data_IF_522636117114
#
_entry.id   IF_522636117114
#
_cell.length_a   1.000
_cell.length_b   1.000
_cell.length_c   1.000
_cell.angle_alpha   90.00
_cell.angle_beta   90.00
_cell.angle_gamma   90.00
#
_symmetry.space_group_name_H-M   'P 1'
#
loop_
_entity.id
_entity.type
_entity.pdbx_description
1 polymer ?
#
# COMPACT_ATOMS: atom_id res chain seq x y z
N UNK A 1 -82.12 52.61 14.78
CA UNK A 1 -81.52 52.84 15.78
C UNK A 1 -80.19 52.56 15.15
N UNK A 2 -79.91 53.97 14.61
CA UNK A 2 -78.18 54.10 13.63
C UNK A 2 -77.73 54.80 15.08
N UNK A 3 -76.63 54.60 15.38
CA UNK A 3 -76.00 55.45 16.41
C UNK A 3 -75.09 54.93 17.33
N UNK A 4 -74.54 53.76 17.15
CA UNK A 4 -73.37 53.66 17.89
C UNK A 4 -71.83 53.51 17.26
N UNK A 5 -71.51 54.68 18.39
CA UNK A 5 -70.27 54.68 17.68
C UNK A 5 -68.74 54.33 18.76
N UNK A 6 -68.22 53.73 17.86
CA UNK A 6 -67.14 52.93 18.88
C UNK A 6 -65.90 53.80 19.16
N UNK A 7 -65.79 54.46 20.23
CA UNK A 7 -64.78 55.36 20.10
C UNK A 7 -62.97 54.42 21.69
N UNK A 8 -62.05 54.46 21.43
CA UNK A 8 -61.82 54.32 19.97
C UNK A 8 -61.46 53.19 18.61
N UNK A 9 -61.38 54.05 17.79
CA UNK A 9 -62.03 52.54 16.81
C UNK A 9 -60.16 52.03 16.99
N UNK A 10 -59.54 52.15 17.35
CA UNK A 10 -58.65 50.99 17.34
C UNK A 10 -57.69 51.43 18.92
N UNK A 11 -57.99 49.64 19.06
CA UNK A 11 -57.29 49.24 20.55
C UNK A 11 -55.85 49.00 20.01
N UNK A 12 -54.84 49.50 20.84
CA UNK A 12 -53.47 48.82 21.10
C UNK A 12 -53.24 47.81 21.89
N UNK A 13 -53.21 46.78 20.92
CA UNK A 13 -53.36 45.37 21.70
C UNK A 13 -51.98 44.92 21.97
N UNK A 14 -50.81 44.84 23.05
CA UNK A 14 -49.98 44.49 23.48
C UNK A 14 -49.73 43.19 23.29
N UNK A 15 -49.02 42.28 22.45
CA UNK A 15 -48.99 41.08 22.62
C UNK A 15 -47.59 40.76 23.74
N UNK A 16 -47.37 40.64 24.98
CA UNK A 16 -46.11 39.73 25.64
C UNK A 16 -45.71 38.76 24.85
N UNK A 17 -44.65 38.94 24.12
CA UNK A 17 -43.48 37.87 23.79
C UNK A 17 -42.97 37.06 24.59
N UNK A 18 -43.35 36.25 25.28
CA UNK A 18 -42.76 35.23 26.38
C UNK A 18 -41.69 34.67 26.05
N UNK A 19 -40.62 34.59 25.98
CA UNK A 19 -39.45 33.58 25.18
C UNK A 19 -39.52 32.85 25.63
N UNK A 20 -40.06 31.56 25.79
CA UNK A 20 -40.19 30.29 26.79
C UNK A 20 -38.28 29.94 25.78
N UNK A 21 -37.95 29.82 26.93
CA UNK A 21 -36.46 29.29 27.00
C UNK A 21 -36.27 27.95 27.09
N UNK A 22 -36.46 27.12 25.26
CA UNK A 22 -36.68 25.71 25.20
C UNK A 22 -35.55 24.70 25.53
N UNK A 23 -35.30 24.08 25.84
CA UNK A 23 -33.84 23.02 25.84
C UNK A 23 -33.79 22.08 25.06
N UNK A 24 -32.85 21.92 24.54
CA UNK A 24 -32.65 20.56 23.62
C UNK A 24 -31.42 20.18 23.39
N UNK A 25 -31.22 18.82 23.69
CA UNK A 25 -30.08 17.93 23.56
C UNK A 25 -29.48 18.13 22.05
N UNK A 26 -28.33 18.34 21.90
CA UNK A 26 -27.59 18.61 20.78
C UNK A 26 -26.34 17.31 20.80
N UNK A 27 -26.53 17.09 19.82
CA UNK A 27 -24.93 15.86 19.72
C UNK A 27 -23.90 16.83 19.35
N UNK A 28 -22.63 16.59 20.45
CA UNK A 28 -21.39 17.39 19.72
C UNK A 28 -20.56 16.45 18.73
N UNK A 29 -19.62 17.31 17.46
CA UNK A 29 -19.14 16.91 17.07
C UNK A 29 -17.92 17.52 16.96
N UNK A 30 -16.89 16.99 16.91
CA UNK A 30 -15.28 16.97 16.84
C UNK A 30 -14.67 18.05 15.62
N UNK A 31 -14.55 19.01 15.45
CA UNK A 31 -14.31 19.65 13.90
C UNK A 31 -12.28 19.19 14.61
N UNK A 32 -12.26 18.06 13.01
CA UNK A 32 -10.43 18.21 13.54
C UNK A 32 -9.83 18.73 12.07
N UNK A 33 -8.63 19.24 12.59
CA UNK A 33 -7.76 19.66 10.95
C UNK A 33 -6.47 19.22 11.54
N UNK A 34 -5.47 19.75 10.01
CA UNK A 34 -4.44 18.91 9.56
C UNK A 34 -4.84 17.33 9.34
N UNK A 35 -3.65 16.54 8.87
CA UNK A 35 -3.25 15.33 8.62
C UNK A 35 -2.64 14.18 9.29
N UNK A 36 -3.18 13.61 9.93
CA UNK A 36 -1.87 12.53 10.52
C UNK A 36 -0.92 12.33 9.51
N UNK A 37 0.30 11.36 10.48
CA UNK A 37 1.70 11.30 9.72
C UNK A 37 1.20 10.77 8.84
N UNK A 38 2.15 10.63 7.74
CA UNK A 38 1.97 9.49 6.32
C UNK A 38 1.65 8.01 6.78
N UNK A 39 1.00 7.27 6.14
CA UNK A 39 1.63 5.75 7.37
C UNK A 39 -0.10 6.14 8.11
N UNK A 40 -0.52 6.48 8.39
CA UNK A 40 -1.70 6.62 9.75
C UNK A 40 -2.64 7.23 9.18
N UNK A 41 -4.10 6.50 9.92
CA UNK A 41 -5.29 6.77 9.79
C UNK A 41 -6.36 7.09 11.00
N UNK A 42 -7.16 7.76 11.13
CA UNK A 42 -7.89 7.98 12.28
C UNK A 42 -9.16 6.80 12.17
N UNK A 43 -9.08 6.00 13.17
CA UNK A 43 -9.81 4.89 13.25
C UNK A 43 -11.32 5.06 14.04
N UNK A 44 -10.74 6.63 14.94
CA UNK A 44 -11.95 6.68 15.62
C UNK A 44 -11.67 7.92 16.60
N UNK A 45 -12.77 8.50 16.66
CA UNK A 45 -12.78 9.85 17.56
C UNK A 45 -14.13 10.30 18.52
N UNK A 46 -13.85 10.24 19.54
CA UNK A 46 -14.79 9.62 20.69
C UNK A 46 -14.80 11.30 21.44
N UNK A 47 -15.87 12.02 21.67
CA UNK A 47 -16.15 12.92 22.77
C UNK A 47 -16.97 13.11 23.46
N UNK A 48 -16.46 12.97 24.74
CA UNK A 48 -16.93 12.97 26.10
C UNK A 48 -17.27 14.43 26.58
N UNK A 49 -18.28 14.74 27.15
CA UNK A 49 -19.61 14.15 26.96
C UNK A 49 -20.48 14.52 25.34
N UNK A 50 -21.02 13.74 25.09
CA UNK A 50 -21.60 13.43 23.35
C UNK A 50 -22.52 14.16 23.17
N UNK A 51 -23.55 14.91 24.02
CA UNK A 51 -24.63 15.55 24.27
C UNK A 51 -24.80 16.72 24.97
N UNK A 52 -24.89 17.67 24.91
CA UNK A 52 -25.10 19.08 25.36
C UNK A 52 -26.45 19.52 25.10
N UNK A 53 -27.02 20.02 26.16
CA UNK A 53 -28.57 20.61 26.59
C UNK A 53 -28.15 22.04 26.07
N UNK A 54 -28.58 22.59 25.40
CA UNK A 54 -28.73 23.48 24.81
C UNK A 54 -29.90 24.52 25.75
N UNK A 55 -29.76 25.37 25.80
CA UNK A 55 -30.97 26.75 25.91
C UNK A 55 -31.06 27.56 25.30
N UNK A 56 -31.95 28.10 24.47
CA UNK A 56 -32.13 29.30 23.65
C UNK A 56 -34.21 29.52 23.22
N UNK A 57 -33.80 30.82 22.65
CA UNK A 57 -35.26 31.24 22.10
C UNK A 57 -35.38 30.31 20.81
N UNK A 58 -36.99 30.17 20.46
CA UNK A 58 -37.58 28.92 20.04
C UNK A 58 -36.64 28.18 18.43
N UNK A 59 -36.35 29.76 17.71
CA UNK A 59 -35.89 29.81 16.67
C UNK A 59 -34.15 29.10 16.92
N UNK A 60 -33.60 29.62 17.27
CA UNK A 60 -32.22 29.93 17.24
C UNK A 60 -31.85 27.86 17.74
N UNK A 61 -32.47 27.71 18.81
CA UNK A 61 -32.93 26.67 19.39
C UNK A 61 -33.12 25.42 18.58
N UNK A 62 -33.65 25.28 17.93
CA UNK A 62 -34.70 24.19 16.79
C UNK A 62 -33.40 24.60 15.38
N UNK A 63 -32.82 25.56 14.84
CA UNK A 63 -31.70 25.50 14.34
C UNK A 63 -30.17 25.00 14.76
N UNK A 64 -30.11 24.72 16.09
CA UNK A 64 -29.05 23.98 16.10
C UNK A 64 -29.04 22.38 16.37
N UNK A 65 -28.54 22.01 15.30
CA UNK A 65 -28.79 20.41 14.78
C UNK A 65 -27.12 19.70 15.93
N UNK A 66 -26.07 20.33 15.63
CA UNK A 66 -25.18 19.57 15.63
C UNK A 66 -24.16 21.18 16.67
N UNK A 67 -23.22 20.65 17.72
CA UNK A 67 -22.55 21.47 18.10
C UNK A 67 -21.26 21.36 17.89
N UNK A 68 -20.35 21.92 17.39
CA UNK A 68 -19.64 22.20 16.52
C UNK A 68 -18.00 22.14 17.90
N UNK A 69 -16.85 21.78 17.70
CA UNK A 69 -15.35 22.14 18.58
C UNK A 69 -15.06 23.07 17.59
N UNK A 70 -14.12 23.97 18.61
CA UNK A 70 -12.96 24.33 18.17
C UNK A 70 -11.78 23.51 17.55
N UNK A 71 -11.28 23.65 16.03
CA UNK A 71 -10.70 23.16 15.12
C UNK A 71 -9.12 21.94 16.17
N UNK A 72 -9.29 20.81 16.50
CA UNK A 72 -8.32 20.07 16.74
C UNK A 72 -7.37 19.69 16.07
N UNK A 73 -5.73 20.16 16.07
CA UNK A 73 -5.10 19.78 15.23
C UNK A 73 -4.48 18.18 15.43
N UNK A 74 -4.18 17.44 14.32
CA UNK A 74 -3.34 16.68 14.47
C UNK A 74 -2.30 16.19 14.14
N UNK A 75 -1.71 17.20 13.16
CA UNK A 75 -0.63 17.35 12.26
C UNK A 75 0.24 16.31 12.91
N UNK A 76 0.55 15.47 11.86
CA UNK A 76 1.90 14.60 12.39
C UNK A 76 1.32 13.16 13.55
N UNK A 77 -0.01 13.07 13.94
CA UNK A 77 -0.71 12.47 15.31
C UNK A 77 0.07 10.55 14.52
N UNK A 78 0.76 9.75 15.20
CA UNK A 78 1.38 8.44 14.92
C UNK A 78 0.15 7.78 16.48
N UNK A 79 -0.93 7.79 16.84
CA UNK A 79 -1.22 7.11 17.93
C UNK A 79 -2.83 7.88 18.82
N UNK A 80 -2.77 7.31 19.87
CA UNK A 80 -3.93 8.00 20.28
C UNK A 80 -3.69 9.74 21.00
N UNK A 81 -4.59 10.17 20.72
CA UNK A 81 -4.83 11.61 21.57
C UNK A 81 -5.78 12.51 21.84
N UNK A 82 -5.52 12.31 23.23
CA UNK A 82 -6.34 13.72 24.41
C UNK A 82 -6.74 15.05 24.05
N UNK A 83 -7.58 15.49 23.74
CA UNK A 83 -7.30 17.04 23.64
C UNK A 83 -8.68 17.60 24.69
N UNK A 84 -8.72 18.94 25.04
CA UNK A 84 -10.17 19.66 25.12
C UNK A 84 -10.07 20.32 24.08
N UNK A 85 -11.47 20.13 23.54
CA UNK A 85 -12.12 20.77 22.41
C UNK A 85 -12.95 21.75 23.00
N UNK A 86 -12.82 23.77 22.97
CA UNK A 86 -13.84 24.23 23.34
C UNK A 86 -15.27 23.84 22.27
N UNK A 87 -16.39 24.14 23.08
CA UNK A 87 -17.72 24.17 21.89
C UNK A 87 -17.73 25.67 21.30
N UNK A 88 -18.56 25.41 20.25
CA UNK A 88 -18.71 26.71 19.65
C UNK A 88 -20.44 26.91 19.60
N UNK A 89 -20.99 27.77 20.79
CA UNK A 89 -22.23 27.70 20.28
C UNK A 89 -22.87 28.81 19.11
N UNK A 90 -23.42 28.30 18.46
CA UNK A 90 -24.62 29.31 17.70
C UNK A 90 -25.11 30.40 18.43
N UNK A 91 -25.60 31.20 17.83
CA UNK A 91 -26.17 32.92 18.03
C UNK A 91 -27.53 32.78 18.59
N UNK A 92 -27.72 33.03 19.66
CA UNK A 92 -28.68 32.98 20.27
C UNK A 92 -29.07 31.60 21.37
N UNK A 93 -28.13 30.96 21.50
CA UNK A 93 -28.07 29.76 22.39
C UNK A 93 -26.88 29.72 23.44
N UNK A 94 -27.22 28.66 24.07
CA UNK A 94 -26.21 28.60 25.65
C UNK A 94 -26.30 27.40 26.03
N UNK A 95 -25.47 26.74 26.71
CA UNK A 95 -25.31 25.76 27.32
C UNK A 95 -26.82 25.67 28.64
N UNK A 96 -26.97 24.66 28.80
CA UNK A 96 -27.43 24.89 30.38
C UNK A 96 -26.75 25.00 31.40
N UNK A 97 -27.25 25.36 32.38
CA UNK A 97 -26.86 25.79 33.75
C UNK A 97 -25.92 24.40 34.23
N UNK A 98 -24.83 24.20 34.45
CA UNK A 98 -24.01 22.69 34.61
C UNK A 98 -23.42 22.05 33.79
N UNK A 99 -23.63 22.45 32.13
CA UNK A 99 -22.88 21.44 31.21
C UNK A 99 -21.85 22.59 31.06
N UNK A 100 -20.93 21.45 30.70
CA UNK A 100 -19.56 22.05 30.34
C UNK A 100 -19.24 22.89 28.67
N UNK A 101 -18.40 23.70 29.31
CA UNK A 101 -18.48 24.78 27.81
C UNK A 101 -17.18 24.06 26.69
N UNK A 102 -16.56 22.93 27.28
CA UNK A 102 -15.61 22.36 26.77
C UNK A 102 -15.89 20.70 26.81
N UNK A 103 -15.64 20.12 25.50
CA UNK A 103 -15.61 18.54 25.91
C UNK A 103 -14.07 17.72 25.64
N UNK A 104 -14.18 16.39 26.17
CA UNK A 104 -12.62 15.63 25.99
C UNK A 104 -13.15 14.96 24.48
N UNK A 105 -11.86 15.38 23.47
CA UNK A 105 -12.20 14.51 22.42
C UNK A 105 -10.72 13.55 22.39
N UNK A 106 -11.37 11.99 22.60
CA UNK A 106 -10.32 11.22 22.24
C UNK A 106 -10.30 10.78 20.61
N UNK A 107 -8.79 11.30 19.84
CA UNK A 107 -8.91 10.43 18.63
C UNK A 107 -7.69 9.41 18.56
N UNK A 108 -8.13 8.44 17.92
CA UNK A 108 -7.52 7.45 18.17
C UNK A 108 -6.79 7.31 16.12
N UNK A 109 -5.94 7.44 16.20
CA UNK A 109 -5.26 7.37 14.81
C UNK A 109 -4.20 5.64 14.82
N UNK A 110 -4.25 5.30 13.79
CA UNK A 110 -3.56 3.40 13.91
C UNK A 110 -2.61 3.85 12.53
N UNK A 111 -1.53 2.70 12.53
CA UNK A 111 -0.67 3.00 11.24
C UNK A 111 -1.99 2.25 10.57
N UNK A 112 -1.98 2.78 9.38
CA UNK A 112 -2.51 1.55 7.68
C UNK A 112 -1.81 0.21 7.41
N UNK A 113 -2.09 -0.71 8.41
CA UNK A 113 -1.65 -2.01 8.09
C UNK A 113 -2.13 -2.46 6.34
N UNK A 114 -1.58 -1.63 5.26
CA UNK A 114 -1.79 -2.24 3.95
C UNK A 114 -0.68 -3.29 3.74
N UNK A 115 -1.97 -4.42 3.64
CA UNK A 115 -1.02 -5.48 2.95
C UNK A 115 -1.14 -5.10 1.48
N UNK A 116 0.34 -5.36 1.32
CA UNK A 116 0.65 -5.00 -0.18
C UNK A 116 0.97 -6.26 -1.08
N UNK A 117 0.55 -6.30 -2.06
CA UNK A 117 1.26 -7.73 -3.02
C UNK A 117 1.77 -7.22 -4.01
N UNK A 118 2.71 -7.88 -3.74
CA UNK A 118 3.86 -8.21 -4.43
C UNK A 118 4.47 -9.39 -5.09
N UNK A 119 5.08 -9.38 -6.66
CA UNK A 119 4.92 -10.72 -7.73
C UNK A 119 7.06 -10.95 -7.47
N UNK A 120 7.61 -11.65 -6.84
CA UNK A 120 9.26 -11.69 -6.60
C UNK A 120 9.70 -13.30 -7.60
N UNK A 121 10.34 -12.92 -8.56
CA UNK A 121 11.01 -14.07 -9.06
C UNK A 121 11.89 -14.92 -7.71
N UNK A 122 11.91 -16.35 -7.91
CA UNK A 122 12.45 -16.93 -6.92
C UNK A 122 12.71 -18.46 -7.80
N UNK A 123 13.84 -18.83 -7.68
CA UNK A 123 14.53 -19.77 -8.03
C UNK A 123 14.12 -21.08 -7.13
N UNK A 124 14.18 -22.22 -8.68
CA UNK A 124 13.70 -23.68 -8.23
C UNK A 124 14.77 -24.18 -7.92
N UNK A 125 14.67 -25.34 -6.58
CA UNK A 125 16.15 -25.78 -6.29
C UNK A 125 15.46 -27.23 -6.24
N UNK A 126 16.03 -28.91 -6.51
CA UNK A 126 15.50 -29.62 -6.15
C UNK A 126 16.18 -29.92 -5.47
N UNK A 127 15.20 -30.95 -4.66
CA UNK A 127 15.65 -32.03 -3.47
C UNK A 127 15.62 -33.47 -3.61
N UNK A 128 16.47 -34.02 -3.02
CA UNK A 128 16.40 -35.72 -3.82
C UNK A 128 16.69 -36.20 -4.48
N UNK A 129 17.60 -35.73 -5.58
CA UNK A 129 18.08 -36.10 -6.83
C UNK A 129 18.56 -37.60 -6.45
N UNK A 130 18.78 -38.54 -7.15
CA UNK A 130 19.74 -39.42 -7.11
C UNK A 130 20.65 -39.70 -8.07
N UNK A 131 21.78 -40.49 -6.94
CA UNK A 131 22.78 -40.42 -7.99
C UNK A 131 22.68 -41.41 -9.53
N UNK A 132 23.06 -41.03 -10.36
CA UNK A 132 22.61 -41.33 -12.41
C UNK A 132 21.58 -40.96 -13.01
N UNK A 133 20.78 -40.04 -12.04
CA UNK A 133 19.77 -39.49 -12.81
C UNK A 133 19.96 -37.60 -12.60
N UNK A 134 19.44 -37.37 -14.37
CA UNK A 134 19.89 -36.12 -15.27
C UNK A 134 18.17 -35.60 -14.72
N UNK A 135 18.27 -34.55 -13.62
CA UNK A 135 16.62 -33.94 -13.64
C UNK A 135 16.94 -32.15 -14.08
N UNK A 136 16.36 -31.92 -15.40
CA UNK A 136 15.98 -30.88 -16.23
C UNK A 136 14.06 -29.70 -15.57
N UNK A 137 14.32 -28.56 -15.01
CA UNK A 137 13.48 -28.12 -14.61
C UNK A 137 13.00 -27.23 -15.50
N UNK A 138 12.03 -26.69 -15.61
CA UNK A 138 11.37 -25.71 -16.59
C UNK A 138 10.02 -25.48 -15.82
N UNK A 139 9.70 -24.13 -15.96
CA UNK A 139 11.01 -23.23 -15.64
C UNK A 139 11.59 -23.69 -14.73
N UNK A 140 12.70 -22.69 -14.83
CA UNK A 140 13.76 -22.54 -13.57
C UNK A 140 13.81 -21.97 -12.73
N UNK A 141 12.90 -20.19 -13.07
CA UNK A 141 12.12 -19.52 -12.31
C UNK A 141 11.40 -18.98 -12.72
N UNK A 142 10.23 -19.00 -11.12
CA UNK A 142 8.99 -18.92 -10.97
C UNK A 142 8.70 -17.73 -10.07
N UNK A 143 7.69 -16.93 -11.15
CA UNK A 143 7.06 -15.44 -10.21
C UNK A 143 5.77 -15.95 -9.29
N UNK A 144 6.35 -15.82 -7.69
CA UNK A 144 5.41 -16.13 -6.57
C UNK A 144 4.52 -14.43 -6.32
N UNK A 145 3.41 -14.72 -6.00
CA UNK A 145 2.59 -13.76 -5.81
C UNK A 145 2.32 -13.57 -4.34
N UNK A 146 3.28 -12.72 -3.52
CA UNK A 146 3.49 -12.96 -2.25
C UNK A 146 2.35 -11.33 -1.70
N UNK A 147 1.96 -11.64 -0.66
CA UNK A 147 1.32 -10.39 0.25
C UNK A 147 1.53 -10.01 1.75
N UNK A 148 1.96 -8.85 2.45
CA UNK A 148 2.35 -8.98 3.35
C UNK A 148 2.30 -7.50 3.33
N UNK A 149 3.37 -6.83 5.02
CA UNK A 149 3.29 -5.32 5.36
C UNK A 149 4.41 -5.06 4.15
N UNK A 150 4.63 -3.59 3.81
CA UNK A 150 5.51 -2.86 2.96
C UNK A 150 6.81 -3.52 3.28
N UNK A 151 7.04 -2.98 4.67
CA UNK A 151 8.82 -3.39 5.18
C UNK A 151 9.33 -4.70 5.27
N UNK A 152 8.50 -5.57 5.22
CA UNK A 152 9.27 -7.16 5.11
C UNK A 152 8.97 -7.27 3.79
N UNK A 153 7.82 -6.99 2.56
CA UNK A 153 8.00 -7.05 1.18
C UNK A 153 9.23 -6.49 0.73
N UNK A 154 9.73 -5.61 1.37
CA UNK A 154 11.05 -5.03 0.92
C UNK A 154 12.14 -5.95 1.19
N UNK A 155 12.42 -6.02 2.71
CA UNK A 155 13.42 -6.91 3.05
C UNK A 155 13.52 -7.77 2.54
N UNK A 156 12.09 -8.64 1.55
CA UNK A 156 11.92 -10.04 1.19
C UNK A 156 12.29 -9.78 -0.08
N UNK A 157 12.50 -8.62 -0.64
CA UNK A 157 12.88 -8.46 -2.14
C UNK A 157 14.57 -7.89 -2.41
N UNK A 158 15.01 -7.48 -1.09
CA UNK A 158 16.47 -7.64 -1.45
C UNK A 158 17.26 -9.20 -1.39
N UNK A 159 16.74 -10.10 -0.72
CA UNK A 159 16.58 -11.86 -0.13
C UNK A 159 16.55 -12.22 -1.72
N UNK A 160 17.42 -13.34 -2.10
CA UNK A 160 16.84 -14.25 -2.96
C UNK A 160 16.15 -15.56 -2.86
N UNK A 161 14.76 -14.96 -3.14
CA UNK A 161 14.20 -16.49 -2.79
C UNK A 161 14.39 -17.48 -3.60
N UNK A 162 14.18 -18.79 -2.96
CA UNK A 162 14.49 -20.39 -3.46
C UNK A 162 13.44 -21.16 -3.03
N UNK A 163 12.65 -21.55 -4.41
CA UNK A 163 11.57 -22.63 -3.42
C UNK A 163 11.90 -24.08 -3.97
N UNK A 164 11.47 -25.48 -2.90
CA UNK A 164 12.23 -26.55 -3.58
C UNK A 164 11.35 -27.02 -3.70
N UNK A 165 11.86 -28.15 -4.93
CA UNK A 165 10.88 -28.96 -5.36
C UNK A 165 11.35 -30.52 -4.98
N UNK A 166 10.36 -31.33 -4.24
CA UNK A 166 11.03 -32.60 -3.80
C UNK A 166 10.73 -33.76 -4.87
N UNK A 167 11.70 -34.53 -5.50
CA UNK A 167 12.02 -35.31 -6.44
C UNK A 167 12.19 -36.25 -5.65
N UNK A 168 12.40 -37.24 -4.51
CA UNK A 168 12.92 -38.21 -3.86
C UNK A 168 11.76 -39.16 -4.46
N UNK A 169 12.28 -40.43 -4.65
CA UNK A 169 11.84 -41.54 -5.12
C UNK A 169 11.02 -41.36 -6.41
N UNK A 170 11.21 -40.84 -7.31
CA UNK A 170 10.80 -40.52 -8.79
C UNK A 170 11.71 -41.12 -9.52
N UNK A 171 11.41 -42.36 -10.50
CA UNK A 171 12.07 -42.53 -11.52
C UNK A 171 12.05 -41.86 -12.62
N UNK A 172 12.57 -42.14 -13.78
CA UNK A 172 12.59 -41.35 -14.97
C UNK A 172 11.48 -41.16 -15.61
N UNK A 173 11.08 -40.07 -16.06
CA UNK A 173 9.86 -39.54 -16.58
C UNK A 173 9.86 -38.34 -16.42
N UNK A 174 8.47 -37.25 -17.10
CA UNK A 174 7.94 -36.04 -16.70
C UNK A 174 6.88 -35.81 -15.38
N UNK A 175 7.49 -35.20 -14.65
CA UNK A 175 6.14 -34.65 -13.54
C UNK A 175 5.72 -33.74 -13.67
N UNK A 176 4.53 -33.00 -13.19
CA UNK A 176 4.48 -31.25 -12.51
C UNK A 176 4.33 -32.15 -11.03
N UNK A 177 5.09 -31.34 -10.55
CA UNK A 177 4.96 -30.73 -8.71
C UNK A 177 5.04 -29.62 -8.64
N UNK A 178 4.06 -29.27 -7.33
CA UNK A 178 3.36 -28.17 -7.19
C UNK A 178 4.81 -27.88 -6.35
N UNK A 179 5.48 -26.42 -6.16
CA UNK A 179 6.31 -26.06 -5.45
C UNK A 179 6.68 -25.73 -3.72
N UNK A 180 7.59 -26.02 -3.46
CA UNK A 180 7.26 -25.78 -1.78
C UNK A 180 8.19 -24.61 -1.43
N UNK A 181 7.61 -23.45 -0.51
CA UNK A 181 8.37 -22.56 -0.36
C UNK A 181 8.01 -21.97 1.49
N UNK A 182 9.22 -21.91 2.15
CA UNK A 182 9.17 -21.73 3.25
C UNK A 182 9.41 -19.50 3.45
N UNK A 183 8.17 -19.32 3.77
CA UNK A 183 7.51 -17.62 4.19
C UNK A 183 7.93 -17.17 5.50
N UNK A 184 8.44 -16.14 5.88
CA UNK A 184 8.75 -15.99 7.19
C UNK A 184 7.34 -15.11 8.05
N UNK A 185 6.77 -14.73 8.96
CA UNK A 185 5.66 -14.75 9.38
C UNK A 185 5.64 -13.21 9.27
N UNK A 186 4.32 -13.38 9.03
CA UNK A 186 3.23 -11.98 8.13
C UNK A 186 3.56 -11.99 6.82
N UNK A 187 4.00 -12.77 5.79
CA UNK A 187 3.99 -13.08 4.69
C UNK A 187 2.83 -14.28 4.26
N UNK A 188 1.94 -14.02 3.33
CA UNK A 188 1.28 -14.95 2.84
C UNK A 188 0.71 -15.46 0.91
N UNK A 189 1.14 -16.17 0.88
CA UNK A 189 0.49 -16.48 -0.99
C UNK A 189 -0.16 -15.70 -1.19
N UNK A 190 -0.35 -14.86 -1.80
CA UNK A 190 -2.00 -14.02 -2.27
C UNK A 190 -2.11 -14.64 -3.54
N UNK A 191 -1.26 -15.81 -4.15
CA UNK A 191 -1.72 -16.41 -5.36
C UNK A 191 -1.67 -18.01 -5.18
N UNK A 192 -2.20 -18.82 -5.92
CA UNK A 192 -2.02 -20.10 -5.52
C UNK A 192 -0.24 -20.70 -5.74
N UNK A 193 0.63 -21.41 -5.35
CA UNK A 193 1.72 -21.53 -6.00
C UNK A 193 2.10 -22.24 -7.29
N UNK A 194 2.93 -21.59 -7.70
CA UNK A 194 2.87 -22.27 -9.31
C UNK A 194 3.40 -23.68 -9.65
N UNK A 195 2.73 -24.60 -10.39
CA UNK A 195 3.40 -26.10 -10.61
C UNK A 195 4.43 -26.12 -11.75
N UNK A 196 5.85 -26.85 -11.44
CA UNK A 196 7.27 -27.19 -12.19
C UNK A 196 7.41 -28.27 -12.83
N UNK A 197 7.54 -28.24 -13.92
CA UNK A 197 7.56 -29.68 -14.51
C UNK A 197 9.08 -30.28 -14.75
N UNK A 198 9.48 -31.25 -14.29
CA UNK A 198 10.53 -31.87 -13.40
C UNK A 198 10.52 -33.17 -15.08
N UNK A 199 11.28 -32.88 -15.51
CA UNK A 199 11.98 -34.09 -16.01
C UNK A 199 13.13 -34.90 -16.25
N UNK A 200 13.22 -36.20 -15.63
CA UNK A 200 13.81 -37.11 -15.31
C UNK A 200 14.99 -37.79 -15.56
N UNK A 201 15.74 -37.77 -16.61
CA UNK A 201 17.10 -38.84 -17.28
C UNK A 201 17.81 -39.52 -16.66
N UNK A 202 17.90 -40.67 -17.42
CA UNK A 202 19.03 -41.47 -16.30
C UNK A 202 20.74 -41.39 -17.47
N UNK A 203 21.80 -41.01 -16.51
CA UNK A 203 22.99 -41.20 -17.04
C UNK A 203 23.57 -42.03 -17.75
N UNK A 204 23.14 -42.24 -18.99
CA UNK A 204 24.18 -43.49 -19.59
C UNK A 204 25.44 -43.09 -19.64
N UNK A 205 26.59 -43.44 -18.68
CA UNK A 205 27.31 -44.09 -19.09
C UNK A 205 27.89 -44.37 -20.38
N UNK A 206 27.91 -43.77 -21.43
CA UNK A 206 28.92 -44.43 -22.58
C UNK A 206 30.33 -44.59 -21.58
N UNK A 207 30.87 -45.69 -21.22
CA UNK A 207 31.73 -46.49 -21.20
C UNK A 207 32.70 -46.18 -22.47
N UNK A 208 32.73 -45.06 -22.97
CA UNK A 208 34.51 -45.02 -23.89
C UNK A 208 35.21 -46.15 -23.55
N UNK A 209 35.06 -47.24 -24.47
CA UNK A 209 37.01 -48.34 -23.81
C UNK A 209 37.99 -47.40 -23.99
N UNK A 210 38.07 -47.72 -22.40
CA UNK A 210 39.76 -47.45 -22.72
C UNK A 210 40.88 -47.60 -23.43
N UNK A 211 40.93 -47.33 -24.73
CA UNK A 211 42.13 -48.10 -25.93
C UNK A 211 43.61 -48.20 -24.46
N UNK A 212 44.26 -49.37 -24.40
CA UNK A 212 45.53 -49.12 -23.50
C UNK A 212 46.69 -48.85 -24.37
N UNK A 213 47.05 -47.33 -23.88
CA UNK A 213 48.40 -47.36 -23.67
C UNK A 213 49.30 -47.81 -24.53
N UNK A 214 49.86 -47.57 -25.80
CA UNK A 214 51.39 -48.19 -26.33
C UNK A 214 52.21 -46.63 -26.23
N UNK A 215 52.93 -46.90 -24.69
CA UNK A 215 54.08 -46.16 -24.84
C UNK A 215 55.31 -46.56 -25.50
N UNK A 216 55.84 -45.84 -26.66
CA UNK A 216 57.29 -45.47 -27.06
C UNK A 216 57.70 -44.33 -26.72
N UNK A 217 59.15 -44.48 -26.53
CA UNK A 217 60.04 -43.47 -25.57
C UNK A 217 60.60 -42.02 -26.58
N UNK A 218 60.92 -41.31 -25.96
CA UNK A 218 62.25 -40.37 -26.26
C UNK A 218 62.78 -39.61 -27.44
N UNK A 219 62.99 -38.50 -27.65
CA UNK A 219 63.49 -37.50 -26.49
C UNK A 219 63.05 -36.07 -27.12
N UNK A 220 63.60 -35.11 -26.31
CA UNK A 220 63.90 -33.53 -25.51
C UNK A 220 64.16 -33.02 -27.06
N UNK A 221 63.82 -32.01 -27.28
CA UNK A 221 64.54 -30.90 -27.94
C UNK A 221 63.84 -29.49 -27.53
N UNK A 222 64.56 -28.76 -26.80
CA UNK A 222 64.90 -27.33 -26.00
C UNK A 222 64.68 -26.61 -27.31
N UNK A 223 63.92 -25.20 -27.26
CA UNK A 223 63.76 -24.54 -28.24
C UNK A 223 63.23 -23.19 -28.10
N UNK A 224 63.71 -22.43 -26.94
CA UNK A 224 63.02 -21.16 -26.65
C UNK A 224 63.06 -20.11 -27.67
N UNK A 225 62.62 -19.06 -27.86
CA UNK A 225 62.22 -17.54 -28.45
C UNK A 225 61.33 -17.29 -29.48
N UNK A 226 59.84 -16.70 -29.18
CA UNK A 226 59.73 -15.15 -29.82
C UNK A 226 60.51 -14.49 -29.29
N UNK A 227 60.59 -13.24 -30.41
CA UNK A 227 59.52 -11.92 -30.33
C UNK A 227 59.24 -11.51 -31.85
N UNK A 228 58.80 -10.96 -32.01
CA UNK A 228 58.40 -9.46 -32.78
C UNK A 228 58.26 -9.45 -34.23
N UNK A 229 57.82 -8.06 -35.14
CA UNK A 229 56.25 -8.24 -35.08
C UNK A 229 56.43 -7.86 -36.41
N UNK A 230 55.28 -7.63 -37.50
CA UNK A 230 55.02 -6.60 -38.56
C UNK A 230 53.51 -5.92 -38.54
N UNK A 231 53.49 -5.12 -38.97
CA UNK A 231 52.20 -4.22 -39.54
C UNK A 231 51.47 -4.85 -40.42
N UNK A 232 49.93 -4.35 -40.82
CA UNK A 232 49.66 -4.06 -41.39
C UNK A 232 48.39 -2.84 -40.89
N UNK A 233 48.73 -1.32 -41.31
CA UNK A 233 47.65 -0.64 -41.04
C UNK A 233 46.66 -0.73 -42.31
N UNK A 234 44.87 -0.18 -42.23
CA UNK A 234 44.45 0.73 -43.30
C UNK A 234 42.99 0.42 -42.88
N UNK A 235 41.94 1.05 -43.09
CA UNK A 235 41.80 2.67 -42.86
C UNK A 235 40.06 2.67 -43.00
N UNK A 236 39.89 3.48 -42.27
CA UNK A 236 38.14 4.55 -42.31
C UNK A 236 37.04 3.42 -42.93
N UNK A 237 36.08 4.09 -42.08
CA UNK A 237 35.08 5.14 -42.01
C UNK A 237 33.66 5.03 -40.76
N UNK A 238 33.72 6.09 -40.35
CA UNK A 238 32.52 6.16 -39.14
C UNK A 238 31.31 6.26 -39.81
N UNK A 239 30.30 5.90 -38.94
CA UNK A 239 29.00 6.02 -39.49
C UNK A 239 27.88 7.08 -38.16
N UNK A 240 28.06 8.03 -38.64
CA UNK A 240 27.05 9.13 -38.04
C UNK A 240 25.57 8.54 -38.08
N UNK A 241 24.57 8.52 -37.01
CA UNK A 241 23.39 8.36 -37.09
C UNK A 241 22.79 9.16 -35.95
N UNK A 242 22.14 10.49 -36.35
CA UNK A 242 21.44 11.23 -35.90
C UNK A 242 20.63 12.39 -37.18
N UNK A 243 19.51 12.96 -37.21
CA UNK A 243 18.37 13.10 -35.83
C UNK A 243 16.69 12.42 -36.64
N UNK A 244 15.94 12.29 -36.04
CA UNK A 244 14.88 13.02 -36.61
C UNK A 244 14.15 13.61 -35.08
N UNK A 245 14.07 15.21 -35.27
CA UNK A 245 13.19 15.53 -34.91
C UNK A 245 11.86 15.80 -35.93
N UNK A 246 10.84 15.61 -34.99
CA UNK A 246 9.50 15.93 -36.15
C UNK A 246 9.22 17.52 -35.17
N UNK A 247 9.51 18.34 -35.94
CA UNK A 247 8.02 19.74 -35.81
C UNK A 247 7.44 19.72 -36.60
N UNK A 248 6.47 19.74 -37.10
CA UNK A 248 5.48 20.56 -38.06
C UNK A 248 4.55 21.65 -37.34
N UNK A 249 4.60 22.62 -37.22
CA UNK A 249 3.69 24.35 -37.00
C UNK A 249 2.52 23.85 -38.21
N UNK A 250 1.54 24.65 -37.47
CA UNK A 250 0.95 25.76 -38.06
C UNK A 250 -0.64 25.61 -38.46
N UNK A 251 -1.36 26.24 -38.26
CA UNK A 251 -2.37 26.53 -38.86
C UNK A 251 -3.97 25.97 -39.30
N UNK A 252 -5.24 26.23 -38.97
CA UNK A 252 -5.94 27.21 -39.53
C UNK A 252 -7.27 27.47 -39.04
N UNK A 253 -7.84 29.19 -38.47
CA UNK A 253 -8.98 29.21 -37.98
C UNK A 253 -10.34 29.20 -38.45
N UNK A 254 -11.03 29.43 -37.79
CA UNK A 254 -13.07 29.56 -38.28
C UNK A 254 -13.73 28.76 -38.87
N UNK A 255 -14.76 28.75 -39.14
CA UNK A 255 -16.21 30.02 -39.52
C UNK A 255 -16.62 30.36 -38.15
#
# INVERSE_FOLDING_TARGET
VDGVTVDPPTINVRIPITSVVGLKLVPVQATISGLPEPGYVITAVQVDPPLIALTGSSGPLDAAAVLGTEPIDISGARGQLVREGQLVFPKGTSPQIGEPTSVQVTILVAQVAQMFQVSLPAAVRLNGLENGLIASLTPDLVTLAISGKSDLLDQLAQQTLAVTVDVSGLGPGSYEVPVSIRLPEGITLAAPAPQVTVILRTVTATLTPTEPLSATTQPTTEGATTPTPTAALATASPSPSQPVASETATHEGNP
#
